data_IF_861141384363
#
_entry.id   IF_861141384363
#
_cell.length_a   1.000
_cell.length_b   1.000
_cell.length_c   1.000
_cell.angle_alpha   90.00
_cell.angle_beta   90.00
_cell.angle_gamma   90.00
#
_symmetry.space_group_name_H-M   'P 1'
#
loop_
_entity.id
_entity.type
_entity.pdbx_description
1 polymer ?
#
# COMPACT_ATOMS: atom_id res chain seq x y z
N UNK A 1 17.47 -33.06 -5.60
CA UNK A 1 15.97 -33.39 -6.22
C UNK A 1 14.78 -32.60 -5.40
N UNK A 2 14.95 -32.59 -4.49
CA UNK A 2 13.56 -32.56 -3.27
C UNK A 2 13.37 -31.00 -3.06
N UNK A 3 14.43 -30.47 -3.44
CA UNK A 3 14.12 -28.45 -3.53
C UNK A 3 13.33 -27.79 -4.12
N UNK A 4 13.66 -28.77 -5.27
CA UNK A 4 12.52 -28.40 -7.16
C UNK A 4 11.75 -28.83 -6.62
N UNK A 5 11.22 -29.68 -6.41
CA UNK A 5 9.53 -30.35 -6.12
C UNK A 5 9.05 -29.54 -5.43
N UNK A 6 9.48 -29.05 -4.45
CA UNK A 6 9.00 -27.97 -3.69
C UNK A 6 8.74 -26.99 -3.99
N UNK A 7 9.57 -26.03 -4.41
CA UNK A 7 9.00 -24.71 -5.32
C UNK A 7 8.57 -25.03 -6.09
N UNK A 8 8.28 -26.07 -7.06
CA UNK A 8 7.24 -26.10 -8.12
C UNK A 8 5.85 -26.41 -7.50
N UNK A 9 5.67 -26.89 -6.17
CA UNK A 9 4.31 -26.81 -5.56
C UNK A 9 3.94 -25.58 -5.06
N UNK A 10 4.71 -24.66 -4.98
CA UNK A 10 4.34 -23.25 -4.43
C UNK A 10 4.13 -22.29 -5.60
N UNK A 11 4.66 -22.31 -6.60
CA UNK A 11 4.84 -21.56 -8.21
C UNK A 11 3.42 -20.98 -8.57
N UNK A 12 2.50 -21.41 -7.83
CA UNK A 12 1.05 -21.26 -7.96
C UNK A 12 0.21 -20.93 -7.12
N UNK A 13 0.90 -21.04 -5.87
CA UNK A 13 0.16 -20.04 -4.58
C UNK A 13 0.01 -19.01 -4.42
N UNK A 14 -1.27 -18.81 -4.54
CA UNK A 14 -2.60 -17.72 -4.63
C UNK A 14 -2.10 -17.36 -3.19
N UNK A 15 -1.44 -16.09 -3.11
CA UNK A 15 -1.43 -15.08 -1.47
C UNK A 15 -2.98 -15.12 -1.21
N UNK A 16 -2.97 -15.01 0.33
CA UNK A 16 -4.24 -14.64 0.61
C UNK A 16 -4.50 -13.62 1.19
N UNK A 17 -5.57 -13.18 1.30
CA UNK A 17 -6.18 -12.00 2.05
C UNK A 17 -5.54 -11.01 3.57
N UNK A 18 -5.66 -12.71 3.90
CA UNK A 18 -5.36 -12.37 5.39
C UNK A 18 -3.54 -12.26 5.86
N UNK A 19 -2.43 -12.38 4.94
CA UNK A 19 -0.96 -12.69 4.57
C UNK A 19 -0.69 -10.87 4.75
N UNK A 20 -1.43 -9.96 4.21
CA UNK A 20 -1.41 -8.82 3.76
C UNK A 20 -2.22 -7.44 4.98
N UNK A 21 -2.73 -8.26 5.69
CA UNK A 21 -3.24 -7.56 6.90
C UNK A 21 -2.89 -6.49 7.29
N UNK A 22 -2.89 -5.24 7.52
CA UNK A 22 -1.97 -4.11 8.09
C UNK A 22 -2.26 -3.94 9.80
N UNK A 23 -0.74 -3.87 10.31
CA UNK A 23 -0.72 -3.40 11.54
C UNK A 23 -1.49 -2.54 12.02
N UNK A 24 -1.78 -3.01 13.36
CA UNK A 24 -2.55 -1.43 14.04
C UNK A 24 -1.94 -0.13 13.54
N UNK A 25 -0.36 0.12 13.24
CA UNK A 25 0.21 1.40 13.19
C UNK A 25 -0.09 1.82 11.90
N UNK A 26 -0.05 0.74 10.53
CA UNK A 26 -0.52 1.44 9.38
C UNK A 26 -2.06 1.25 9.04
N UNK A 27 -2.88 0.65 10.09
CA UNK A 27 -4.17 1.29 9.86
C UNK A 27 -4.52 2.58 10.19
N UNK A 28 -4.07 2.88 11.47
CA UNK A 28 -4.08 4.49 11.90
C UNK A 28 -3.65 5.79 11.45
N UNK A 29 -2.63 4.97 10.16
CA UNK A 29 -2.07 6.03 10.00
C UNK A 29 -2.86 5.57 8.56
N UNK A 30 -3.16 4.97 7.78
CA UNK A 30 -4.30 4.80 6.67
C UNK A 30 -5.48 5.57 6.48
N UNK A 31 -6.16 5.83 8.32
CA UNK A 31 -7.26 6.22 8.85
C UNK A 31 -6.70 7.72 8.28
N UNK A 32 -6.10 8.08 9.49
CA UNK A 32 -5.54 9.60 8.75
C UNK A 32 -5.15 10.46 7.40
N UNK A 33 -5.06 9.53 6.39
CA UNK A 33 -4.95 9.54 5.31
C UNK A 33 -6.39 10.06 4.57
N UNK A 34 -6.73 9.26 4.94
CA UNK A 34 -8.11 8.95 4.30
C UNK A 34 -8.93 10.06 5.09
N UNK A 35 -8.57 10.58 6.27
CA UNK A 35 -9.25 11.97 6.84
C UNK A 35 -9.21 13.41 6.45
N UNK A 36 -7.74 13.06 6.04
CA UNK A 36 -6.81 14.23 5.10
C UNK A 36 -7.74 14.29 3.84
N UNK A 37 -7.56 13.22 3.16
CA UNK A 37 -8.57 13.05 1.69
C UNK A 37 -9.72 13.53 1.89
N UNK A 38 -10.60 13.42 2.69
CA UNK A 38 -12.00 13.71 2.88
C UNK A 38 -11.98 15.34 3.06
N UNK A 39 -11.33 15.97 4.36
CA UNK A 39 -11.51 17.03 4.60
C UNK A 39 -10.74 17.90 3.53
N UNK A 40 -10.17 17.61 2.20
CA UNK A 40 -9.63 18.44 1.32
C UNK A 40 -10.61 18.20 -0.37
N UNK A 41 -11.70 17.07 0.23
CA UNK A 41 -12.92 16.99 -0.80
C UNK A 41 -11.63 16.29 -2.23
N UNK A 42 -10.87 15.00 -1.72
CA UNK A 42 -10.13 14.37 -3.00
C UNK A 42 -10.76 13.26 -3.47
N UNK A 43 -11.78 12.66 -2.50
CA UNK A 43 -12.34 11.19 -2.38
C UNK A 43 -12.48 10.51 -3.93
N UNK A 44 -12.84 11.48 -4.71
CA UNK A 44 -13.28 10.96 -6.25
C UNK A 44 -12.10 10.18 -7.07
N UNK A 45 -10.91 11.43 -6.65
CA UNK A 45 -9.25 10.95 -7.53
C UNK A 45 -8.86 10.14 -6.55
N UNK A 46 -8.97 10.10 -5.09
CA UNK A 46 -8.07 9.07 -4.55
C UNK A 46 -8.57 7.30 -4.42
N UNK A 47 -10.05 7.11 -4.84
CA UNK A 47 -10.79 6.27 -5.39
C UNK A 47 -10.21 5.77 -6.56
N UNK A 48 -10.46 6.74 -7.25
CA UNK A 48 -9.87 6.21 -9.20
C UNK A 48 -8.21 6.31 -9.10
N UNK A 49 -7.43 6.73 -8.54
CA UNK A 49 -5.97 6.24 -8.49
C UNK A 49 -6.24 4.93 -7.72
N UNK A 50 -6.43 4.62 -6.96
CA UNK A 50 -6.40 3.32 -5.93
C UNK A 50 -6.72 2.02 -6.76
N UNK A 51 -8.07 2.40 -7.79
CA UNK A 51 -8.66 1.37 -8.16
C UNK A 51 -7.95 1.37 -9.91
N UNK A 52 -7.15 1.79 -9.96
CA UNK A 52 -6.39 2.00 -11.64
C UNK A 52 -5.12 1.54 -11.01
N UNK A 53 -4.35 1.62 -9.71
CA UNK A 53 -3.37 1.53 -9.13
C UNK A 53 -2.89 -0.07 -8.57
N UNK A 54 -4.43 -0.49 -8.61
CA UNK A 54 -4.23 -2.01 -7.16
C UNK A 54 -3.40 -3.11 -7.74
N UNK A 55 -3.39 -3.26 -9.31
CA UNK A 55 -2.33 -4.01 -9.75
C UNK A 55 -0.92 -3.57 -9.91
N UNK A 56 -0.81 -2.47 -9.69
CA UNK A 56 0.36 -1.34 -9.22
C UNK A 56 1.01 -1.08 -7.90
N UNK A 57 0.45 -1.52 -7.03
CA UNK A 57 0.51 -1.34 -5.80
C UNK A 57 2.14 -0.85 -5.46
N UNK A 58 2.95 -1.53 -5.86
CA UNK A 58 4.34 -1.27 -6.51
C UNK A 58 4.79 0.22 -6.56
N UNK A 59 4.43 0.22 -7.56
CA UNK A 59 4.56 1.58 -8.82
C UNK A 59 3.83 3.01 -7.18
N UNK A 60 2.64 2.64 -6.92
CA UNK A 60 2.23 3.69 -5.85
C UNK A 60 3.13 4.16 -4.95
N UNK A 61 3.40 3.27 -4.07
CA UNK A 61 4.58 3.08 -2.72
C UNK A 61 6.18 4.08 -3.56
N UNK A 62 6.04 3.69 -4.57
CA UNK A 62 7.45 4.67 -5.17
C UNK A 62 6.81 6.23 -5.38
N UNK A 63 5.63 6.37 -5.50
CA UNK A 63 4.74 7.63 -6.01
C UNK A 63 4.80 7.99 -5.16
N UNK A 64 4.65 7.71 -4.12
CA UNK A 64 4.52 8.07 -2.11
C UNK A 64 5.50 8.50 -1.64
N UNK A 65 6.74 7.61 -2.16
CA UNK A 65 8.87 8.10 -1.88
C UNK A 65 8.71 9.39 -2.43
N UNK A 66 8.53 9.29 -3.90
CA UNK A 66 8.75 10.39 -4.87
C UNK A 66 8.12 11.69 -4.49
N UNK A 67 6.91 11.91 -4.17
CA UNK A 67 6.24 12.82 -3.93
C UNK A 67 6.30 13.31 -2.41
N UNK A 68 7.07 12.79 -1.51
CA UNK A 68 6.90 13.20 0.22
C UNK A 68 7.38 14.01 0.08
N UNK A 69 8.31 15.03 -0.46
CA UNK A 69 8.40 16.61 0.13
C UNK A 69 6.92 17.65 -0.03
N UNK A 70 6.00 17.00 -1.13
CA UNK A 70 5.18 17.65 -1.02
C UNK A 70 4.26 16.94 -0.31
N UNK A 71 3.95 16.38 0.08
CA UNK A 71 2.74 14.96 0.42
C UNK A 71 3.28 15.52 2.06
N UNK A 72 4.23 16.32 2.55
CA UNK A 72 4.74 16.48 3.94
C UNK A 72 3.16 17.01 4.47
N UNK A 73 2.88 17.88 3.92
CA UNK A 73 1.95 19.16 4.16
C UNK A 73 0.44 18.09 4.63
N UNK A 74 0.28 16.80 4.60
CA UNK A 74 -0.68 16.08 4.83
C UNK A 74 -0.15 14.98 5.93
N UNK A 75 0.68 14.60 6.05
CA UNK A 75 1.15 13.69 6.84
C UNK A 75 2.70 13.64 6.92
N UNK A 76 3.40 13.05 8.31
CA UNK A 76 4.53 13.52 8.51
C UNK A 76 5.38 12.57 7.61
N UNK A 77 6.65 12.52 7.21
CA UNK A 77 7.52 12.08 6.56
C UNK A 77 7.63 10.54 7.05
N UNK A 78 7.76 9.92 8.42
CA UNK A 78 7.63 8.58 8.63
C UNK A 78 5.95 7.81 8.26
N UNK A 79 4.87 8.50 8.84
CA UNK A 79 3.84 8.16 8.58
C UNK A 79 3.79 7.83 6.66
N UNK A 80 4.33 8.40 6.13
CA UNK A 80 4.19 8.17 4.91
C UNK A 80 4.94 7.03 4.29
N UNK A 81 6.26 6.94 4.98
CA UNK A 81 6.73 5.61 4.49
C UNK A 81 6.17 4.55 5.08
N UNK A 82 5.78 4.62 6.80
CA UNK A 82 5.17 3.44 6.42
C UNK A 82 3.68 2.86 5.82
N UNK A 83 3.36 3.87 5.55
CA UNK A 83 2.30 3.40 4.51
C UNK A 83 2.83 3.18 3.01
N UNK A 84 3.92 3.52 2.35
CA UNK A 84 4.67 3.57 1.52
C UNK A 84 4.80 1.50 1.47
N UNK A 85 5.19 1.16 2.86
CA UNK A 85 6.00 0.13 2.97
C UNK A 85 4.97 -0.73 3.32
N UNK A 86 3.72 -0.67 3.50
CA UNK A 86 2.23 -1.49 3.64
C UNK A 86 1.60 -1.32 2.01
N UNK A 87 1.61 -0.78 1.10
CA UNK A 87 1.53 -0.49 -0.23
C UNK A 87 2.44 -1.74 -0.47
N UNK A 88 3.67 -1.49 -0.35
CA UNK A 88 4.50 -2.32 -1.36
C UNK A 88 4.16 -4.29 -1.35
N UNK A 89 3.10 -4.53 -0.35
CA UNK A 89 2.68 -5.49 -0.46
C UNK A 89 1.67 -5.93 -1.29
N UNK A 90 2.12 -6.86 -2.15
CA UNK A 90 1.14 -7.17 -3.10
C UNK A 90 -0.22 -7.67 -2.83
N UNK A 91 -1.04 -7.11 -2.72
CA UNK A 91 -2.92 -7.38 -1.82
C UNK A 91 -3.47 -6.33 -0.86
N UNK A 92 -2.25 -5.73 -0.40
CA UNK A 92 -2.96 -4.26 0.25
C UNK A 92 -3.73 -3.19 0.00
#
# INVERSE_FOLDING_TARGET
MVMIKKWLAHAFAVERPEDFAPTVEQQQIADRICREIIRREMVTLAILTLETCRPLNYIGSQAIHFFTPLLSILVDPRAQKTFADFLEQRGS
#
